data_IF_318110780146
#
_entry.id   IF_318110780146
#
_cell.length_a   1.000
_cell.length_b   1.000
_cell.length_c   1.000
_cell.angle_alpha   90.00
_cell.angle_beta   90.00
_cell.angle_gamma   90.00
#
_symmetry.space_group_name_H-M   'P 1'
#
loop_
_entity.id
_entity.type
_entity.pdbx_description
1 polymer ?
#
# COMPACT_ATOMS: atom_id res chain seq x y z
N UNK A 1 11.07 2.04 3.60
CA UNK A 1 10.52 1.34 3.92
C UNK A 1 11.45 -0.27 3.75
N UNK A 2 11.31 -1.33 4.81
CA UNK A 2 12.43 -2.10 4.63
C UNK A 2 11.94 -3.38 5.25
N UNK A 3 12.36 -4.46 5.21
CA UNK A 3 11.73 -5.38 6.08
C UNK A 3 12.44 -5.28 7.14
N UNK A 4 11.75 -6.54 8.44
CA UNK A 4 12.39 -6.34 10.12
C UNK A 4 14.31 -7.05 9.85
N UNK A 5 14.04 -7.94 8.72
CA UNK A 5 15.78 -9.13 8.64
C UNK A 5 16.37 -7.03 8.48
N UNK A 6 16.34 -6.25 7.65
CA UNK A 6 16.69 -5.78 6.55
C UNK A 6 17.10 -4.39 7.81
N UNK A 7 15.80 -3.89 8.93
CA UNK A 7 16.36 -3.14 9.75
C UNK A 7 16.74 -3.29 11.02
N UNK A 8 17.01 -4.86 11.50
CA UNK A 8 17.89 -5.47 12.51
C UNK A 8 19.17 -5.70 11.94
N UNK A 9 19.59 -5.64 11.00
CA UNK A 9 21.07 -6.03 9.91
C UNK A 9 21.63 -4.75 10.14
N UNK A 10 20.67 -3.67 10.08
CA UNK A 10 21.49 -2.44 9.98
C UNK A 10 21.14 -1.29 11.26
N UNK A 11 20.82 -2.53 12.36
CA UNK A 11 20.86 -2.14 13.30
C UNK A 11 20.34 -0.35 13.58
N UNK A 12 19.19 -0.13 12.85
CA UNK A 12 18.24 0.52 13.34
C UNK A 12 17.02 0.60 14.63
N UNK A 13 16.91 -0.51 15.07
CA UNK A 13 16.25 -1.33 16.09
C UNK A 13 16.84 -0.27 17.49
N UNK A 14 18.38 -0.40 17.45
CA UNK A 14 19.22 -0.04 18.40
C UNK A 14 19.12 1.46 18.38
N UNK A 15 18.99 1.96 17.37
CA UNK A 15 19.59 3.46 17.10
C UNK A 15 18.21 4.63 17.73
N UNK A 16 19.09 5.48 17.96
CA UNK A 16 18.18 7.03 18.33
C UNK A 16 17.49 7.02 17.10
N UNK A 17 16.43 8.33 17.14
CA UNK A 17 15.79 9.37 15.70
C UNK A 17 17.18 9.39 15.19
N UNK A 18 17.89 10.15 15.66
CA UNK A 18 18.50 11.44 15.52
C UNK A 18 19.85 10.30 14.68
N UNK A 19 20.38 9.51 15.05
CA UNK A 19 21.07 8.26 14.52
C UNK A 19 20.19 7.59 13.17
N UNK A 20 19.63 7.29 13.07
CA UNK A 20 18.52 6.53 12.16
C UNK A 20 18.43 7.56 11.25
N UNK A 21 18.35 8.76 11.48
CA UNK A 21 18.18 10.08 10.35
C UNK A 21 19.47 10.37 9.47
N UNK A 22 20.41 10.19 10.03
CA UNK A 22 21.99 10.27 9.75
C UNK A 22 22.43 9.12 9.23
N UNK A 23 21.95 7.84 9.28
CA UNK A 23 22.18 6.96 8.54
C UNK A 23 21.56 6.90 7.19
N UNK A 24 20.34 7.52 7.55
CA UNK A 24 19.27 7.27 6.45
C UNK A 24 19.51 8.41 5.13
N UNK A 25 20.21 9.92 5.84
CA UNK A 25 20.83 10.44 4.89
C UNK A 25 21.97 10.41 4.53
N UNK A 26 22.71 9.63 5.00
CA UNK A 26 23.87 9.05 4.29
C UNK A 26 23.14 7.76 2.67
N UNK A 27 22.75 6.84 3.36
CA UNK A 27 22.07 6.20 2.14
C UNK A 27 21.88 6.93 0.71
N UNK A 28 20.84 8.16 1.50
CA UNK A 28 20.23 8.65 0.08
C UNK A 28 20.98 9.93 -0.17
N UNK A 29 22.05 9.75 0.22
CA UNK A 29 22.75 11.64 -0.09
C UNK A 29 22.93 12.13 -1.21
N UNK A 30 23.16 11.08 -2.34
CA UNK A 30 22.57 10.98 -3.78
C UNK A 30 21.70 11.43 -4.06
N UNK A 31 20.61 11.85 -3.70
CA UNK A 31 18.92 12.19 -4.21
C UNK A 31 18.54 13.26 -3.40
N UNK A 32 19.16 13.24 -2.15
CA UNK A 32 18.64 14.32 -1.03
C UNK A 32 19.41 15.99 -1.52
N UNK A 33 20.18 16.35 -2.27
CA UNK A 33 20.89 17.61 -2.74
C UNK A 33 21.16 18.26 -1.61
N UNK A 34 21.82 17.40 -0.49
CA UNK A 34 21.57 18.37 0.71
C UNK A 34 20.74 19.05 1.90
N UNK A 35 19.59 18.48 0.94
CA UNK A 35 18.32 18.53 1.91
C UNK A 35 18.22 17.58 3.26
N UNK A 36 18.11 18.05 4.62
CA UNK A 36 17.91 17.06 5.27
C UNK A 36 16.66 16.30 5.53
N UNK A 37 16.65 15.05 6.21
CA UNK A 37 15.24 14.37 6.35
C UNK A 37 15.10 14.86 7.71
N UNK A 38 13.77 14.72 7.64
CA UNK A 38 12.83 15.13 8.68
C UNK A 38 11.86 13.83 9.57
N UNK A 39 11.77 14.04 10.84
CA UNK A 39 10.48 12.84 11.04
C UNK A 39 9.57 13.40 11.93
N UNK A 40 8.24 13.29 11.55
CA UNK A 40 6.62 13.54 12.59
C UNK A 40 6.66 12.88 13.77
N UNK A 41 7.67 11.72 14.10
CA UNK A 41 7.46 10.70 15.16
C UNK A 41 7.43 11.59 16.13
N UNK A 42 8.19 13.00 16.54
CA UNK A 42 8.32 13.58 17.89
C UNK A 42 6.92 13.70 18.32
N UNK A 43 5.17 14.01 17.15
CA UNK A 43 4.46 14.18 17.81
C UNK A 43 3.40 12.74 18.38
N UNK A 44 4.06 11.73 17.82
CA UNK A 44 3.49 10.39 17.95
C UNK A 44 4.22 9.82 19.40
N UNK A 45 2.73 9.75 20.17
CA UNK A 45 3.01 9.31 21.99
C UNK A 45 4.24 8.02 21.67
N UNK A 46 5.06 8.02 22.31
CA UNK A 46 6.08 6.47 22.33
C UNK A 46 6.55 5.63 21.02
N UNK A 47 5.99 6.31 20.39
CA UNK A 47 6.65 5.50 18.64
C UNK A 47 7.94 5.25 18.35
N UNK A 48 7.92 4.45 18.41
CA UNK A 48 9.73 3.81 17.62
C UNK A 48 9.81 5.06 16.15
N UNK A 49 11.21 5.86 15.93
CA UNK A 49 11.18 6.14 14.54
C UNK A 49 10.48 5.27 13.71
N UNK A 50 10.83 3.70 13.59
CA UNK A 50 10.52 2.79 12.77
C UNK A 50 9.08 2.09 13.04
N UNK A 51 8.18 2.11 12.15
CA UNK A 51 7.00 1.70 12.59
C UNK A 51 6.52 0.31 11.78
N UNK A 52 5.89 -0.45 12.58
CA UNK A 52 5.79 -1.97 11.84
C UNK A 52 4.09 -1.33 11.60
N UNK A 53 3.59 -1.30 10.53
CA UNK A 53 2.31 -1.18 9.96
C UNK A 53 1.68 -2.79 9.96
N UNK A 54 0.75 -2.93 10.68
CA UNK A 54 0.12 -4.11 11.22
C UNK A 54 -1.22 -3.99 10.04
N UNK A 55 -1.29 -5.17 9.59
CA UNK A 55 -2.79 -5.42 8.93
C UNK A 55 -4.05 -5.55 9.70
N UNK A 56 -4.82 -4.45 10.03
CA UNK A 56 -6.03 -4.77 10.67
C UNK A 56 -7.19 -5.45 9.85
N UNK A 57 -8.00 -6.53 10.58
CA UNK A 57 -9.15 -6.50 9.47
C UNK A 57 -9.86 -7.19 10.39
N UNK A 58 -10.50 -6.71 10.83
CA UNK A 58 -12.41 -7.26 11.94
C UNK A 58 -12.79 -8.45 11.17
N UNK A 59 -13.62 -9.05 12.03
CA UNK A 59 -14.41 -10.21 11.52
C UNK A 59 -15.81 -9.56 11.31
N UNK A 60 -15.87 -9.14 12.31
CA UNK A 60 -17.23 -8.05 12.52
C UNK A 60 -17.21 -6.67 12.51
N UNK A 61 -18.13 -5.72 11.97
CA UNK A 61 -17.56 -4.52 11.65
C UNK A 61 -19.15 -3.75 12.24
N UNK A 62 -19.97 -4.45 13.04
CA UNK A 62 -21.21 -3.99 13.73
C UNK A 62 -21.14 -4.34 14.92
N UNK A 63 -21.71 -3.99 15.71
CA UNK A 63 -22.27 -4.05 17.60
C UNK A 63 -22.88 -3.84 18.04
N UNK A 64 -24.68 -3.71 18.42
CA UNK A 64 -25.68 -3.48 18.38
C UNK A 64 -26.25 -1.86 17.27
N UNK A 65 -25.71 -0.91 18.44
CA UNK A 65 -25.60 0.38 17.41
C UNK A 65 -24.43 1.57 17.45
N UNK A 66 -23.43 0.82 17.42
CA UNK A 66 -22.09 0.70 16.77
C UNK A 66 -21.64 0.42 15.69
N UNK A 67 -20.80 1.12 14.84
CA UNK A 67 -20.35 0.29 13.65
C UNK A 67 -18.68 0.61 13.56
N UNK A 68 -18.05 -0.10 12.62
CA UNK A 68 -16.90 0.59 12.54
C UNK A 68 -16.40 0.79 11.06
N UNK A 69 -15.90 1.35 10.71
CA UNK A 69 -15.26 2.13 9.08
C UNK A 69 -14.07 2.67 9.14
N UNK A 70 -13.17 2.45 7.72
CA UNK A 70 -12.07 2.30 7.67
C UNK A 70 -10.93 1.65 8.62
N UNK A 71 -9.69 2.59 9.03
CA UNK A 71 -8.97 2.11 9.64
C UNK A 71 -9.56 1.47 10.78
N UNK A 72 -10.68 1.69 11.77
CA UNK A 72 -11.46 0.90 12.52
C UNK A 72 -11.88 -0.64 12.56
N UNK A 73 -11.75 -0.88 11.02
CA UNK A 73 -12.85 -1.83 10.42
C UNK A 73 -11.41 -2.53 10.07
N UNK A 74 -10.93 -2.00 9.16
CA UNK A 74 -9.57 -2.56 8.50
C UNK A 74 -8.51 -1.64 7.88
N UNK A 75 -7.32 -2.44 7.80
CA UNK A 75 -6.15 -1.08 6.96
C UNK A 75 -5.71 -1.32 6.21
N UNK A 76 -5.14 -0.83 5.10
CA UNK A 76 -4.62 -1.28 3.61
C UNK A 76 -3.53 -1.06 4.03
N UNK A 77 -2.13 -1.35 2.73
CA UNK A 77 -0.80 -1.31 3.54
C UNK A 77 -0.53 0.14 2.13
N UNK A 78 -0.03 1.23 2.89
CA UNK A 78 0.23 2.50 2.15
C UNK A 78 0.32 2.76 0.71
N UNK A 79 1.64 1.43 0.65
CA UNK A 79 2.30 0.97 -1.00
C UNK A 79 0.87 1.21 -2.03
N UNK A 80 -0.10 1.35 -1.52
CA UNK A 80 -1.02 1.44 -3.22
C UNK A 80 -1.86 3.06 -2.90
N UNK A 81 -1.73 3.55 -2.12
CA UNK A 81 -2.18 4.74 -1.73
C UNK A 81 -3.88 5.13 -1.75
N UNK A 82 -4.59 3.67 -0.83
CA UNK A 82 -5.94 3.72 -1.22
C UNK A 82 -6.32 3.81 0.37
N UNK A 83 -6.25 3.75 1.49
CA UNK A 83 -6.68 3.74 2.54
C UNK A 83 -7.62 5.00 2.96
N UNK A 84 -7.51 6.00 3.01
CA UNK A 84 -8.08 7.61 2.41
C UNK A 84 -9.31 7.28 1.70
N UNK A 85 -9.16 6.76 0.25
CA UNK A 85 -10.35 6.29 -0.54
C UNK A 85 -11.35 5.29 -0.13
N UNK A 86 -10.69 3.97 0.89
CA UNK A 86 -11.22 3.15 1.46
C UNK A 86 -12.14 3.63 2.59
N UNK A 87 -11.94 4.31 3.30
CA UNK A 87 -12.20 5.15 4.55
C UNK A 87 -13.43 6.24 4.11
N UNK A 88 -13.38 6.84 3.12
CA UNK A 88 -14.74 7.90 2.19
C UNK A 88 -15.49 6.77 1.40
N UNK A 89 -15.14 5.65 0.84
CA UNK A 89 -16.13 4.54 0.79
C UNK A 89 -16.94 3.97 1.49
N UNK A 90 -16.21 3.83 2.87
CA UNK A 90 -17.16 2.85 3.29
C UNK A 90 -18.07 4.15 4.41
N UNK A 91 -17.54 5.08 4.47
CA UNK A 91 -18.39 6.21 4.81
C UNK A 91 -19.63 6.80 3.99
N UNK A 92 -19.52 6.32 2.77
CA UNK A 92 -20.52 6.81 1.94
C UNK A 92 -21.78 5.40 1.17
N UNK A 93 -20.87 4.36 1.78
CA UNK A 93 -22.03 3.28 1.46
C UNK A 93 -22.39 2.65 2.74
N UNK A 94 -22.11 3.28 4.05
CA UNK A 94 -23.26 3.23 5.04
C UNK A 94 -24.42 4.10 5.08
N UNK A 95 -24.04 5.38 4.62
CA UNK A 95 -25.07 6.69 4.60
C UNK A 95 -26.28 6.10 3.87
N UNK A 96 -26.01 5.61 2.60
CA UNK A 96 -26.81 5.34 1.58
C UNK A 96 -27.31 3.77 2.44
N UNK A 97 -27.22 2.95 2.88
CA UNK A 97 -27.82 1.86 3.47
C UNK A 97 -28.31 2.34 4.65
N UNK A 98 -28.41 3.03 5.42
CA UNK A 98 -28.77 3.62 6.19
C UNK A 98 -30.11 4.62 6.03
N UNK A 99 -29.59 5.05 5.02
CA UNK A 99 -30.99 6.01 3.92
C UNK A 99 -32.16 5.38 3.26
N UNK A 100 -31.97 4.06 3.23
CA UNK A 100 -33.15 3.17 2.32
C UNK A 100 -34.49 3.07 3.47
N UNK A 101 -34.54 3.42 4.79
CA UNK A 101 -35.29 2.97 5.59
C UNK A 101 -35.40 1.31 5.84
N UNK A 102 -34.12 0.48 6.05
CA UNK A 102 -34.23 -0.97 6.31
C UNK A 102 -34.34 -0.63 8.04
N UNK A 103 -34.80 -2.11 8.68
CA UNK A 103 -34.33 -1.96 10.12
C UNK A 103 -32.09 -1.37 10.07
N UNK A 104 -32.18 -1.06 11.20
CA UNK A 104 -30.93 -0.56 11.40
C UNK A 104 -29.71 -2.08 11.36
N UNK A 105 -30.17 -3.29 11.67
CA UNK A 105 -29.61 -4.55 12.05
C UNK A 105 -28.98 -4.74 10.30
N UNK A 106 -30.41 -5.01 9.61
CA UNK A 106 -30.38 -5.32 8.43
C UNK A 106 -29.16 -4.41 7.26
N UNK A 107 -29.22 -2.41 7.16
CA UNK A 107 -28.19 -1.91 6.84
C UNK A 107 -27.12 -1.74 7.48
N UNK A 108 -26.23 -2.34 8.46
CA UNK A 108 -25.64 -2.24 9.19
C UNK A 108 -24.73 -3.79 8.63
N UNK A 109 -25.77 -4.70 8.39
CA UNK A 109 -25.38 -5.72 7.84
C UNK A 109 -24.43 -5.96 6.26
N UNK A 110 -25.94 -5.10 5.58
CA UNK A 110 -25.55 -5.22 3.99
C UNK A 110 -24.68 -4.20 3.87
N UNK A 111 -24.07 -3.19 4.69
CA UNK A 111 -22.71 -2.15 4.30
C UNK A 111 -21.93 -3.25 5.01
N UNK A 112 -21.55 -3.91 5.96
CA UNK A 112 -20.60 -4.87 5.96
C UNK A 112 -20.25 -5.71 4.92
N UNK A 113 -21.69 -6.49 4.29
CA UNK A 113 -21.41 -7.74 3.43
C UNK A 113 -20.53 -6.57 2.04
N UNK A 114 -20.58 -5.60 2.01
CA UNK A 114 -20.77 -5.02 0.23
C UNK A 114 -19.66 -4.90 0.60
N UNK A 115 -19.01 -3.60 1.38
CA UNK A 115 -17.88 -3.27 1.89
C UNK A 115 -16.56 -4.24 1.96
N UNK A 116 -17.26 -5.37 2.37
CA UNK A 116 -15.78 -6.44 3.05
C UNK A 116 -15.31 -7.04 1.74
N UNK A 117 -15.88 -7.43 0.33
CA UNK A 117 -15.43 -7.69 -0.60
C UNK A 117 -14.59 -6.81 -0.88
N UNK A 118 -14.77 -5.78 -1.39
CA UNK A 118 -13.97 -4.49 -1.45
C UNK A 118 -12.83 -4.24 -1.11
N UNK A 119 -12.81 -4.12 0.39
CA UNK A 119 -11.74 -4.28 1.10
C UNK A 119 -10.69 -5.47 0.74
N UNK A 120 -10.93 -6.51 0.85
CA UNK A 120 -10.24 -7.64 0.53
C UNK A 120 -9.39 -7.57 -0.66
N UNK A 121 -10.05 -7.24 -1.66
CA UNK A 121 -9.44 -6.85 -3.20
C UNK A 121 -8.49 -5.86 -3.43
N UNK A 122 -8.58 -5.13 -2.28
CA UNK A 122 -7.87 -4.14 -1.69
C UNK A 122 -6.75 -4.13 -1.23
N UNK A 123 -6.52 -4.85 0.22
CA UNK A 123 -5.86 -5.36 0.95
C UNK A 123 -4.92 -6.34 0.36
N UNK A 124 -5.47 -7.45 -0.72
CA UNK A 124 -4.84 -8.17 -1.51
C UNK A 124 -3.58 -7.94 -2.64
N UNK A 125 -4.50 -6.52 -3.36
CA UNK A 125 -3.63 -5.47 -3.74
C UNK A 125 -2.39 -4.82 -3.28
N UNK A 126 -2.73 -4.63 -2.12
CA UNK A 126 -1.78 -4.06 -1.01
C UNK A 126 -0.77 -4.86 -0.62
N UNK A 127 -0.57 -5.97 -0.73
CA UNK A 127 -0.17 -7.38 -0.02
C UNK A 127 0.91 -7.37 -1.30
N UNK A 128 0.30 -7.52 -2.40
CA UNK A 128 1.15 -7.69 -3.77
C UNK A 128 2.29 -6.51 -4.04
N UNK A 129 1.48 -5.28 -3.91
CA UNK A 129 2.54 -4.64 -3.86
C UNK A 129 3.72 -3.92 -2.96
N UNK A 130 3.25 -4.39 -1.42
CA UNK A 130 4.24 -4.68 -0.29
C UNK A 130 5.42 -5.91 -0.57
N UNK A 131 4.96 -7.19 -1.01
CA UNK A 131 5.86 -8.14 -1.08
C UNK A 131 6.85 -7.86 -2.47
N UNK A 132 6.44 -7.06 -3.63
CA UNK A 132 7.01 -6.70 -4.86
C UNK A 132 8.49 -5.65 -4.08
N UNK A 133 7.87 -4.69 -2.97
CA UNK A 133 8.98 -3.94 -2.28
C UNK A 133 10.38 -4.38 -1.51
N UNK A 134 9.52 -5.21 -0.95
CA UNK A 134 10.71 -5.95 0.38
C UNK A 134 10.82 -7.02 -0.30
N UNK A 135 10.77 -7.25 -1.66
CA UNK A 135 11.95 -8.20 -2.70
C UNK A 135 12.04 -7.61 -3.47
N UNK A 136 12.39 -6.37 -3.84
CA UNK A 136 13.15 -5.28 -5.08
C UNK A 136 14.05 -6.00 -5.22
N UNK A 137 15.09 -6.88 -4.64
CA UNK A 137 16.36 -6.92 -5.18
C UNK A 137 16.26 -7.92 -6.07
N UNK A 138 15.12 -8.64 -6.07
CA UNK A 138 14.76 -9.75 -7.69
C UNK A 138 14.63 -9.27 -8.63
N UNK A 139 14.80 -7.60 -8.95
CA UNK A 139 14.16 -6.72 -9.89
C UNK A 139 15.09 -6.02 -9.95
N UNK A 140 16.53 -6.04 -9.66
CA UNK A 140 17.60 -5.36 -9.67
C UNK A 140 18.12 -5.28 -11.21
N UNK A 141 18.25 -6.38 -11.43
CA UNK A 141 19.28 -7.22 -12.78
C UNK A 141 18.74 -6.65 -14.22
N UNK A 142 17.05 -6.32 -13.84
CA UNK A 142 16.11 -6.09 -15.39
C UNK A 142 16.55 -5.06 -15.69
N UNK A 143 16.53 -4.95 -17.21
CA UNK A 143 16.63 -3.71 -18.13
C UNK A 143 15.19 -2.71 -17.58
N UNK A 144 15.92 -1.60 -17.87
CA UNK A 144 15.14 -0.17 -17.52
C UNK A 144 13.23 -0.57 -17.44
N UNK A 145 13.11 -0.92 -18.64
CA UNK A 145 11.67 -1.22 -19.42
C UNK A 145 11.38 -2.34 -18.71
N UNK A 146 11.29 -3.46 -18.55
CA UNK A 146 11.39 -4.61 -17.56
C UNK A 146 10.93 -3.90 -15.93
N UNK A 147 12.17 -3.48 -15.73
CA UNK A 147 11.83 -3.02 -14.36
C UNK A 147 10.50 -2.45 -14.21
N UNK A 148 10.03 -1.01 -15.02
CA UNK A 148 9.34 -0.19 -15.08
C UNK A 148 7.82 -1.22 -15.73
N UNK A 149 7.91 -2.25 -15.59
CA UNK A 149 6.90 -2.78 -16.27
C UNK A 149 6.37 -3.30 -15.20
N UNK A 150 7.57 -4.30 -14.45
CA UNK A 150 7.11 -5.14 -13.30
C UNK A 150 6.21 -3.66 -11.98
N UNK A 151 7.59 -3.19 -11.62
CA UNK A 151 6.95 -1.71 -10.82
C UNK A 151 5.04 -1.05 -11.03
N UNK A 152 4.83 -0.91 -12.48
CA UNK A 152 3.24 -0.97 -12.60
C UNK A 152 2.64 -1.74 -12.64
N UNK A 153 2.91 -2.99 -12.88
CA UNK A 153 1.78 -4.03 -12.15
C UNK A 153 1.69 -4.47 -10.89
N UNK A 154 3.00 -4.44 -10.31
CA UNK A 154 3.19 -5.11 -8.82
C UNK A 154 1.94 -5.20 -8.05
N UNK A 155 1.09 -4.38 -7.89
CA UNK A 155 0.09 -4.31 -6.83
C UNK A 155 -1.63 -5.51 -7.93
N UNK A 156 -1.54 -5.50 -9.11
CA UNK A 156 -2.44 -6.40 -9.94
C UNK A 156 -3.54 -5.84 -9.90
N UNK A 157 -3.48 -4.03 -9.89
CA UNK A 157 -4.78 -3.33 -10.18
C UNK A 157 -4.60 -2.59 -11.50
N UNK A 158 -3.10 -2.79 -12.05
CA UNK A 158 -3.11 -2.47 -13.40
C UNK A 158 -3.12 -3.41 -14.59
N UNK A 159 -3.75 -3.60 -14.64
CA UNK A 159 -3.04 -4.91 -16.06
C UNK A 159 -2.73 -4.19 -17.41
N UNK A 160 -2.01 -5.07 -17.80
CA UNK A 160 -1.63 -5.12 -19.36
C UNK A 160 -2.35 -3.65 -20.51
N UNK A 161 -3.77 -4.67 -20.26
CA UNK A 161 -4.57 -3.60 -21.18
C UNK A 161 -4.74 -2.08 -20.37
N UNK A 162 -4.96 -2.34 -19.07
CA UNK A 162 -4.89 -0.69 -18.40
C UNK A 162 -3.57 -0.08 -19.11
N UNK A 163 -2.58 -0.34 -18.95
CA UNK A 163 -1.65 -0.19 -19.54
C UNK A 163 -1.71 0.11 -21.09
N UNK A 164 -2.50 -0.34 -21.52
CA UNK A 164 -2.25 -0.02 -23.41
C UNK A 164 -3.25 1.37 -23.20
N UNK A 165 -4.00 1.44 -22.52
CA UNK A 165 -5.56 2.59 -22.44
C UNK A 165 -4.55 3.90 -21.98
N UNK A 166 -3.77 3.74 -20.91
CA UNK A 166 -2.70 5.12 -20.50
C UNK A 166 -1.93 5.70 -21.25
N UNK A 167 -0.89 4.70 -21.93
CA UNK A 167 -0.02 5.12 -22.29
C UNK A 167 0.49 4.03 -23.66
N UNK A 168 -0.28 3.97 -25.00
CA UNK A 168 -0.62 2.39 -26.13
C UNK A 168 0.74 2.89 -26.49
N UNK A 169 1.72 3.79 -27.16
CA UNK A 169 3.00 3.62 -27.28
C UNK A 169 4.05 3.15 -26.54
N UNK A 170 4.23 3.79 -25.34
CA UNK A 170 5.01 3.07 -24.35
C UNK A 170 4.73 1.42 -23.94
N UNK A 171 3.24 0.58 -24.28
CA UNK A 171 3.46 -0.60 -23.86
C UNK A 171 3.42 -1.11 -25.33
N UNK A 172 3.50 -0.75 -26.75
CA UNK A 172 4.09 -1.39 -27.79
C UNK A 172 5.32 -1.79 -27.34
N UNK A 173 5.73 -0.56 -27.45
CA UNK A 173 7.76 -0.72 -26.73
C UNK A 173 8.08 -1.92 -25.88
N UNK A 174 7.18 -2.14 -25.21
CA UNK A 174 7.32 -2.96 -24.03
C UNK A 174 7.12 -4.67 -24.96
N UNK A 175 5.81 -4.68 -25.53
CA UNK A 175 5.94 -5.74 -26.31
C UNK A 175 6.88 -6.60 -27.09
N UNK A 176 7.06 -5.38 -27.61
CA UNK A 176 8.58 -5.02 -29.37
C UNK A 176 9.57 -5.98 -28.10
N UNK A 177 10.12 -5.44 -27.09
CA UNK A 177 10.70 -5.54 -26.33
C UNK A 177 10.67 -7.47 -25.77
N UNK A 178 9.42 -7.52 -25.36
CA UNK A 178 9.41 -9.44 -24.71
C UNK A 178 9.28 -9.87 -25.95
N UNK A 179 9.16 -9.64 -27.20
CA UNK A 179 8.77 -10.25 -28.64
C UNK A 179 10.40 -10.88 -29.16
N UNK A 180 11.30 -9.54 -28.72
CA UNK A 180 12.58 -9.72 -29.16
C UNK A 180 13.22 -10.58 -28.61
N UNK A 181 12.93 -10.71 -26.90
CA UNK A 181 13.83 -11.78 -25.77
C UNK A 181 13.41 -13.34 -25.92
N UNK A 182 11.93 -13.03 -26.30
CA UNK A 182 11.51 -14.54 -26.60
C UNK A 182 11.83 -15.67 -27.84
N UNK A 183 12.67 -14.82 -28.65
CA UNK A 183 13.39 -15.11 -29.91
C UNK A 183 14.72 -15.00 -29.42
N UNK A 184 15.19 -14.99 -28.73
CA UNK A 184 16.67 -15.80 -28.57
C UNK A 184 17.08 -16.92 -27.46
#
# INVERSE_FOLDING_TARGET
ECTEETLKGLGFDQMSQEESIAVCEKIFSKYLDGHRLMSNAKHLRGSAMWLNFRRISCQKWSFGNVVLLGDAAHTAHFSIGSGTKLAFEDAIDLADELHLGKPLEQALKDYEDLRRVEVLKLQSSARNSTEWFENVERYLDFEPIQFAYSLLTRSQRVSHENLRLRDKNWLEGVETWFAGKATQ
#
